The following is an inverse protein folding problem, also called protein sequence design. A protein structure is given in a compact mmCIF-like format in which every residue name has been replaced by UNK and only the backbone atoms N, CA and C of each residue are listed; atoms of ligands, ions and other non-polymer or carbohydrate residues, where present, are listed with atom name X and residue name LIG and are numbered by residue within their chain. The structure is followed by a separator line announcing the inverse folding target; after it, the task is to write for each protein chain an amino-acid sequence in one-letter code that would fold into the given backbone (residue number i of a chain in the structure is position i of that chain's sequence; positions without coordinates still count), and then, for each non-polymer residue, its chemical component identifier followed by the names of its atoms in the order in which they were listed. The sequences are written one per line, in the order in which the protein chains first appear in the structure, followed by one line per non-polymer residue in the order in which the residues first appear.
data_IF_104269363413
#
_entry.id   IF_104269363413
#
_cell.length_a   1.000
_cell.length_b   1.000
_cell.length_c   1.000
_cell.angle_alpha   90.00
_cell.angle_beta   90.00
_cell.angle_gamma   90.00
#
_symmetry.space_group_name_H-M   'P 1'
#
loop_
_entity.id
_entity.type
_entity.pdbx_description
1 polymer ?
#
# COMPACT_ATOMS: atom_id res chain seq x y z
N UNK A 1 -54.46 -9.25 -41.44
CA UNK A 1 -52.80 -8.29 -41.80
C UNK A 1 -53.24 -8.01 -40.09
N UNK A 2 -52.11 -8.38 -39.31
CA UNK A 2 -52.01 -8.01 -37.89
C UNK A 2 -50.89 -7.04 -37.74
N UNK A 3 -50.81 -5.40 -37.74
CA UNK A 3 -49.74 -4.73 -37.79
C UNK A 3 -49.07 -5.45 -36.89
N UNK A 4 -47.47 -5.35 -37.06
CA UNK A 4 -46.14 -5.55 -36.43
C UNK A 4 -46.00 -4.34 -35.19
N UNK A 5 -45.83 -4.85 -33.58
CA UNK A 5 -45.25 -3.57 -32.86
C UNK A 5 -44.00 -3.91 -32.89
N UNK A 6 -42.93 -2.77 -33.43
CA UNK A 6 -41.52 -3.03 -33.12
C UNK A 6 -41.37 -2.17 -31.58
N UNK A 7 -41.25 -3.00 -31.14
CA UNK A 7 -40.81 -2.85 -29.24
C UNK A 7 -39.11 -2.30 -29.61
N UNK A 8 -38.60 -1.05 -29.57
CA UNK A 8 -37.71 -0.05 -29.72
C UNK A 8 -37.08 -0.42 -28.19
N UNK A 9 -36.30 -1.63 -27.82
CA UNK A 9 -34.93 -1.35 -26.52
C UNK A 9 -34.70 -0.57 -26.72
N UNK A 10 -34.71 0.62 -25.85
CA UNK A 10 -33.97 1.81 -25.42
C UNK A 10 -33.03 1.23 -24.40
N UNK A 11 -31.41 0.85 -24.92
CA UNK A 11 -30.34 0.32 -24.35
C UNK A 11 -30.14 1.82 -23.14
N UNK A 12 -29.84 1.43 -21.90
CA UNK A 12 -29.46 3.05 -20.80
C UNK A 12 -28.16 2.79 -20.44
N UNK A 13 -27.65 3.60 -21.61
CA UNK A 13 -25.85 3.49 -21.21
C UNK A 13 -25.74 4.66 -20.07
N UNK A 14 -25.69 4.64 -18.84
CA UNK A 14 -25.80 5.50 -18.21
C UNK A 14 -24.52 5.62 -17.46
N UNK A 15 -23.69 5.20 -17.72
CA UNK A 15 -22.10 4.63 -17.19
C UNK A 15 -21.26 6.11 -17.16
N UNK A 16 -20.98 6.96 -18.00
CA UNK A 16 -19.98 7.77 -17.87
C UNK A 16 -20.33 9.15 -16.65
N UNK A 17 -20.87 9.97 -16.36
CA UNK A 17 -21.43 10.45 -14.82
C UNK A 17 -21.15 10.03 -13.90
N UNK A 18 -21.75 8.58 -13.50
CA UNK A 18 -21.06 7.98 -12.19
C UNK A 18 -19.99 7.61 -11.59
N UNK A 19 -18.88 7.47 -13.01
CA UNK A 19 -17.61 7.24 -13.04
C UNK A 19 -17.21 8.62 -12.21
N UNK A 20 -17.35 9.40 -13.02
CA UNK A 20 -17.07 10.91 -12.43
C UNK A 20 -17.10 11.23 -10.83
N UNK A 21 -18.24 11.29 -10.85
CA UNK A 21 -18.70 11.44 -9.59
C UNK A 21 -17.51 10.31 -8.39
N UNK A 22 -17.53 9.16 -8.58
CA UNK A 22 -16.81 8.26 -8.22
C UNK A 22 -15.50 8.58 -7.94
N UNK A 23 -14.68 9.16 -8.53
CA UNK A 23 -13.32 9.60 -8.80
C UNK A 23 -12.95 11.25 -7.98
N UNK A 24 -14.06 12.10 -8.38
CA UNK A 24 -14.47 13.38 -7.04
C UNK A 24 -14.37 12.92 -5.60
N UNK A 25 -15.24 12.32 -5.78
CA UNK A 25 -15.42 11.85 -4.12
C UNK A 25 -14.22 11.16 -3.64
N UNK A 26 -13.06 10.23 -4.27
CA UNK A 26 -11.91 9.51 -4.05
C UNK A 26 -11.20 11.11 -3.71
N UNK A 27 -11.18 12.05 -4.80
CA UNK A 27 -9.70 12.74 -4.64
C UNK A 27 -10.24 13.76 -3.54
N UNK A 28 -11.65 14.25 -3.06
CA UNK A 28 -12.31 14.78 -1.85
C UNK A 28 -11.52 14.43 -0.52
N UNK A 29 -11.69 12.65 -0.59
CA UNK A 29 -11.29 12.08 0.49
C UNK A 29 -10.12 12.41 0.70
N UNK A 30 -9.22 12.05 -0.12
CA UNK A 30 -7.86 11.52 0.08
C UNK A 30 -7.38 13.58 0.48
N UNK A 31 -8.31 14.46 -0.05
CA UNK A 31 -7.81 15.69 0.17
C UNK A 31 -8.23 16.12 1.53
N UNK A 32 -8.91 15.76 2.64
CA UNK A 32 -9.33 15.73 3.54
C UNK A 32 -8.30 15.13 4.71
N UNK A 33 -8.01 13.83 4.28
CA UNK A 33 -7.12 12.94 4.65
C UNK A 33 -5.40 13.16 4.71
N UNK A 34 -5.26 13.72 3.77
CA UNK A 34 -4.02 14.39 3.95
C UNK A 34 -3.49 16.00 5.00
N UNK A 35 -4.82 16.40 4.55
CA UNK A 35 -4.98 17.54 6.05
C UNK A 35 -5.06 17.13 7.47
N UNK A 36 -5.94 16.07 7.41
CA UNK A 36 -6.11 15.40 9.11
C UNK A 36 -4.43 14.82 9.17
N UNK A 37 -3.43 14.10 8.33
CA UNK A 37 -2.56 13.22 8.61
C UNK A 37 -1.49 14.32 8.54
N UNK A 38 -1.19 15.35 7.83
CA UNK A 38 -0.54 16.52 8.05
C UNK A 38 -0.49 17.37 9.48
N UNK A 39 -1.52 17.22 9.89
CA UNK A 39 -1.60 18.38 11.20
C UNK A 39 -1.50 16.96 12.27
N UNK A 40 -1.39 15.78 12.11
CA UNK A 40 -1.05 14.75 12.94
C UNK A 40 0.05 15.23 13.84
N UNK A 41 0.19 14.39 15.40
CA UNK A 41 1.49 14.27 15.63
C UNK A 41 2.51 12.88 15.60
N UNK A 42 1.92 12.06 14.77
CA UNK A 42 2.00 10.80 14.68
C UNK A 42 2.27 11.10 13.20
N UNK A 43 2.24 11.45 11.88
CA UNK A 43 3.08 12.11 11.38
C UNK A 43 4.30 12.64 10.99
N UNK A 44 4.21 13.91 11.94
CA UNK A 44 5.29 14.38 12.84
C UNK A 44 6.76 13.17 12.70
N UNK A 45 6.16 12.33 14.23
CA UNK A 45 6.98 11.10 14.63
C UNK A 45 7.38 10.00 13.62
N UNK A 46 7.23 9.73 12.56
CA UNK A 46 7.18 9.58 11.09
C UNK A 46 8.22 10.09 10.39
N UNK A 47 7.97 11.25 10.31
CA UNK A 47 8.45 11.82 9.23
C UNK A 47 10.02 12.29 9.45
N UNK A 48 10.07 12.83 10.95
CA UNK A 48 11.24 13.04 11.88
C UNK A 48 12.27 11.64 11.96
N UNK A 49 11.56 10.30 12.14
CA UNK A 49 12.22 9.34 11.97
C UNK A 49 13.13 8.84 10.60
N UNK A 50 12.04 9.18 9.76
CA UNK A 50 12.44 8.93 8.38
C UNK A 50 13.82 10.13 7.40
N UNK A 51 13.67 11.16 7.98
CA UNK A 51 14.97 12.25 7.92
C UNK A 51 15.74 11.82 8.50
N UNK A 52 15.69 11.33 9.99
CA UNK A 52 16.86 11.02 10.58
C UNK A 52 17.68 9.45 10.13
N UNK A 53 16.82 8.86 9.53
CA UNK A 53 17.59 7.62 8.28
C UNK A 53 17.93 8.02 7.27
N UNK A 54 17.12 9.09 6.75
CA UNK A 54 17.70 9.66 5.36
C UNK A 54 19.25 10.18 5.45
N UNK A 55 18.99 10.69 6.64
CA UNK A 55 20.36 11.43 6.80
C UNK A 55 21.59 10.82 6.85
N UNK A 56 21.09 9.55 7.81
CA UNK A 56 22.11 8.65 8.53
C UNK A 56 22.75 8.12 7.31
N UNK A 57 22.31 7.70 6.14
CA UNK A 57 22.46 7.17 4.76
C UNK A 57 23.42 7.66 4.13
N UNK A 58 24.56 6.32 3.51
CA UNK A 58 25.49 6.89 2.84
C UNK A 58 25.54 7.19 1.07
N UNK A 59 23.78 7.01 1.14
CA UNK A 59 23.05 7.18 -0.17
C UNK A 59 21.62 8.16 0.19
N UNK A 60 20.93 8.88 -0.23
CA UNK A 60 19.72 9.27 0.28
C UNK A 60 18.84 8.48 -0.79
N UNK A 61 17.76 7.47 0.06
CA UNK A 61 16.78 7.02 -0.86
C UNK A 61 15.73 8.43 -1.81
N UNK A 62 15.34 7.87 -3.07
CA UNK A 62 14.40 9.07 -3.38
C UNK A 62 13.23 7.84 -3.92
N UNK A 63 13.24 6.62 -3.64
CA UNK A 63 12.40 5.48 -4.09
C UNK A 63 11.58 5.12 -2.99
N UNK A 64 10.16 5.08 -3.19
CA UNK A 64 9.26 4.09 -2.45
C UNK A 64 8.55 3.11 -3.13
N UNK A 65 8.75 2.04 -1.98
CA UNK A 65 7.63 0.43 -3.02
C UNK A 65 7.17 0.31 -1.64
N UNK A 66 5.79 0.81 -2.44
CA UNK A 66 4.22 0.87 -1.24
C UNK A 66 3.82 -0.90 -1.87
N UNK A 67 3.91 -2.06 -0.71
CA UNK A 67 3.40 -3.52 -0.61
C UNK A 67 2.09 -3.54 -0.34
N UNK A 68 0.77 -3.96 -0.07
CA UNK A 68 -0.60 -4.29 0.58
C UNK A 68 -1.08 -3.08 0.76
N UNK A 69 -1.55 -1.72 -0.18
CA UNK A 69 -1.84 -0.73 0.32
C UNK A 69 -3.57 -0.89 0.47
N UNK A 70 -4.36 -2.11 0.20
CA UNK A 70 -5.64 -2.20 -0.06
C UNK A 70 -6.51 -1.62 -0.94
N UNK A 71 -7.30 -1.28 -1.05
CA UNK A 71 -8.14 -0.44 -2.36
C UNK A 71 -8.70 0.65 -1.47
N UNK A 72 -7.99 1.82 -2.13
CA UNK A 72 -8.35 3.47 -1.58
C UNK A 72 -9.13 3.89 -2.07
N UNK A 73 -9.69 3.46 -3.04
CA UNK A 73 -11.48 3.98 -3.47
C UNK A 73 -12.40 3.33 -2.54
N UNK A 74 -12.24 2.18 -2.16
CA UNK A 74 -13.48 1.16 -1.79
C UNK A 74 -13.27 0.84 -0.16
N UNK A 75 -12.36 2.01 0.68
CA UNK A 75 -11.42 0.42 1.60
C UNK A 75 -10.74 2.08 2.67
N UNK A 76 -11.80 2.77 3.30
CA UNK A 76 -11.15 3.70 4.37
C UNK A 76 -10.14 3.67 4.60
N UNK A 77 -9.85 2.29 5.11
CA UNK A 77 -8.41 2.40 6.12
C UNK A 77 -7.23 2.35 4.79
N UNK A 78 -7.31 1.81 3.39
CA UNK A 78 -6.15 1.91 2.50
C UNK A 78 -6.60 3.31 2.01
N UNK A 79 -7.21 4.31 2.19
CA UNK A 79 -7.87 5.50 1.65
C UNK A 79 -6.08 6.67 2.68
N UNK A 80 -6.17 6.37 4.15
CA UNK A 80 -5.77 6.93 5.17
C UNK A 80 -4.81 6.53 4.50
N UNK A 81 -3.49 5.04 4.42
CA UNK A 81 -2.60 4.52 4.22
C UNK A 81 -2.21 5.20 2.86
N UNK A 82 -2.83 6.03 1.95
CA UNK A 82 -2.39 6.66 0.66
C UNK A 82 -2.26 7.99 1.37
N UNK A 83 -3.16 8.68 1.35
CA UNK A 83 -2.88 9.98 2.16
C UNK A 83 -1.31 10.17 3.20
N UNK A 84 -0.98 9.22 3.56
CA UNK A 84 0.02 9.32 4.62
C UNK A 84 1.19 9.06 3.81
N UNK A 85 0.91 7.93 2.77
CA UNK A 85 1.97 7.92 1.70
C UNK A 85 2.52 8.67 0.78
N UNK A 86 1.24 9.45 0.04
CA UNK A 86 1.57 10.75 -0.78
C UNK A 86 2.13 11.99 0.19
N UNK A 87 1.87 12.33 1.55
CA UNK A 87 2.31 13.04 2.78
C UNK A 87 3.51 12.80 2.65
N UNK A 88 4.15 11.94 3.19
CA UNK A 88 5.60 11.16 3.14
C UNK A 88 6.40 11.58 1.89
N UNK A 89 5.83 11.41 0.66
CA UNK A 89 6.37 11.27 -0.77
C UNK A 89 6.82 12.50 -1.05
N UNK A 90 5.55 13.55 -0.72
CA UNK A 90 5.87 15.48 -0.71
C UNK A 90 6.76 15.71 0.26
N UNK A 91 6.81 15.25 1.51
CA UNK A 91 7.91 15.77 3.10
C UNK A 91 8.99 15.99 2.10
N UNK A 92 9.16 14.33 1.67
CA UNK A 92 10.73 13.88 1.87
C UNK A 92 11.12 13.91 0.50
N UNK A 93 10.67 14.87 -0.34
CA UNK A 93 10.73 14.98 -1.81
C UNK A 93 11.16 13.51 -2.70
N UNK A 94 10.16 12.83 -2.86
CA UNK A 94 10.28 11.34 -3.16
C UNK A 94 10.03 11.61 -4.79
N UNK A 95 10.96 10.92 -5.07
CA UNK A 95 10.68 11.44 -7.09
C UNK A 95 9.95 10.07 -7.69
N UNK A 96 9.75 8.84 -6.98
CA UNK A 96 9.19 7.57 -7.52
C UNK A 96 8.71 6.74 -6.32
N UNK A 97 7.03 6.62 -6.48
CA UNK A 97 6.48 5.80 -5.98
C UNK A 97 5.97 4.56 -6.68
N UNK A 98 6.47 3.63 -6.42
CA UNK A 98 5.84 2.26 -6.84
C UNK A 98 4.73 1.98 -6.13
N UNK A 99 3.42 1.38 -6.66
CA UNK A 99 2.73 0.61 -6.01
C UNK A 99 1.75 -0.50 -6.42
N UNK A 100 1.66 -1.61 -5.23
CA UNK A 100 1.31 -2.86 -5.53
C UNK A 100 0.41 -3.77 -5.24
N UNK A 101 -1.22 -4.43 -4.81
CA UNK A 101 -1.93 -4.77 -4.14
C UNK A 101 -2.41 -5.33 -5.48
N UNK A 102 -2.57 -7.14 -5.10
CA UNK A 102 -3.88 -7.87 -5.81
C UNK A 102 -5.51 -7.21 -5.30
N UNK A 103 -5.52 -6.30 -4.55
CA UNK A 103 -6.85 -5.88 -4.13
C UNK A 103 -7.02 -4.68 -5.12
N UNK A 104 -5.99 -4.02 -5.45
CA UNK A 104 -6.27 -3.12 -6.63
C UNK A 104 -7.21 -3.15 -7.89
N UNK A 105 -8.57 -2.37 -7.28
CA UNK A 105 -9.35 -2.43 -8.90
C UNK A 105 -9.03 -1.86 -9.92
N UNK A 106 -10.24 -1.47 -11.18
CA UNK A 106 -9.16 -0.95 -12.66
C UNK A 106 -9.57 0.80 -12.26
N UNK A 107 -10.77 0.86 -11.27
CA UNK A 107 -10.84 2.69 -10.91
C UNK A 107 -9.52 2.79 -9.58
N UNK A 108 -9.04 1.87 -8.94
CA UNK A 108 -7.83 2.45 -8.02
C UNK A 108 -6.52 2.74 -8.81
N UNK A 109 -6.24 1.73 -9.68
CA UNK A 109 -4.92 2.06 -10.59
C UNK A 109 -5.55 3.33 -11.41
N UNK A 110 -6.19 3.26 -11.65
CA UNK A 110 -6.51 4.81 -12.52
C UNK A 110 -6.01 6.26 -11.57
N UNK A 111 -6.75 6.43 -10.50
CA UNK A 111 -6.38 6.71 -9.98
C UNK A 111 -5.58 6.96 -8.73
N UNK A 112 -4.52 6.17 -8.63
CA UNK A 112 -3.39 6.21 -8.34
C UNK A 112 -2.43 6.70 -8.95
N UNK A 113 -2.50 6.48 -10.74
CA UNK A 113 -1.61 7.11 -11.68
C UNK A 113 -1.71 8.08 -11.96
N UNK A 114 -3.15 8.71 -12.02
CA UNK A 114 -3.38 9.68 -12.86
C UNK A 114 -3.39 11.42 -11.39
N UNK A 115 -3.83 10.60 -10.58
CA UNK A 115 -4.16 11.82 -9.45
C UNK A 115 -2.43 11.86 -8.32
N UNK A 116 -1.71 10.67 -8.05
CA UNK A 116 -0.96 10.93 -7.34
C UNK A 116 0.20 10.51 -7.76
N UNK A 117 0.47 10.23 -9.05
CA UNK A 117 1.36 9.94 -10.43
C UNK A 117 2.31 8.66 -9.81
N UNK A 118 1.72 7.39 -9.32
CA UNK A 118 2.40 6.36 -9.12
C UNK A 118 2.66 5.39 -9.86
N UNK A 119 3.56 4.75 -9.53
CA UNK A 119 3.66 3.62 -10.82
C UNK A 119 3.19 2.43 -10.30
N UNK A 120 2.38 1.56 -11.24
CA UNK A 120 1.60 0.42 -11.02
C UNK A 120 2.54 -0.95 -11.26
N UNK A 121 3.17 -1.31 -10.16
CA UNK A 121 4.06 -2.08 -10.89
C UNK A 121 4.12 -3.57 -10.00
N UNK A 122 3.65 -4.90 -10.86
CA UNK A 122 3.78 -5.97 -10.25
C UNK A 122 5.15 -6.63 -9.54
N UNK A 123 5.75 -7.10 -10.45
CA UNK A 123 7.24 -6.49 -10.29
C UNK A 123 8.03 -5.76 -9.74
N UNK A 124 8.50 -5.61 -8.39
CA UNK A 124 10.08 -4.45 -8.89
C UNK A 124 11.57 -5.24 -8.51
N UNK A 125 12.23 -4.08 -8.94
CA UNK A 125 13.69 -5.13 -9.52
C UNK A 125 14.38 -3.70 -9.10
N UNK A 126 14.33 -3.33 -8.41
CA UNK A 126 15.54 -1.82 -8.77
C UNK A 126 16.75 -2.49 -8.83
N UNK A 127 18.00 -1.75 -9.17
CA UNK A 127 19.18 -1.96 -9.33
C UNK A 127 20.21 -1.87 -7.98
N UNK A 128 19.44 -1.95 -6.90
CA UNK A 128 19.69 -1.63 -5.42
C UNK A 128 18.14 -1.30 -4.29
N UNK A 129 18.40 -2.04 -3.25
CA UNK A 129 17.28 -2.17 -2.30
C UNK A 129 17.49 -1.10 -1.33
N UNK A 130 18.87 -0.63 -1.83
CA UNK A 130 19.04 0.12 -0.35
C UNK A 130 18.74 1.81 -0.72
N UNK A 131 18.47 2.13 -1.24
CA UNK A 131 18.00 3.41 -1.82
C UNK A 131 16.56 3.43 -1.89
N UNK A 132 16.14 2.41 -1.35
CA UNK A 132 14.22 1.94 -1.55
C UNK A 132 13.43 2.16 -0.35
N UNK A 133 12.95 2.77 0.28
CA UNK A 133 11.44 3.15 1.07
C UNK A 133 10.55 1.79 1.00
N UNK A 134 10.47 0.54 1.57
CA UNK A 134 9.18 -0.07 1.24
C UNK A 134 8.33 0.68 2.72
N UNK A 135 7.19 0.56 1.94
CA UNK A 135 5.78 1.18 2.96
C UNK A 135 5.11 -0.06 2.35
N UNK A 136 4.53 -0.62 4.26
CA UNK A 136 3.98 -2.12 4.12
C UNK A 136 3.05 -1.81 5.08
N UNK A 137 1.63 -1.28 4.97
CA UNK A 137 0.39 -1.10 5.93
C UNK A 137 -0.10 -1.96 6.49
N UNK A 138 -0.30 -3.07 5.42
CA UNK A 138 -1.34 -3.93 5.40
C UNK A 138 -0.96 -5.63 5.09
N UNK A 139 0.57 -5.83 4.95
CA UNK A 139 1.04 -6.91 4.35
C UNK A 139 0.72 -8.07 5.07
N UNK A 140 0.50 -8.98 4.70
CA UNK A 140 0.14 -10.45 4.95
C UNK A 140 1.77 -10.72 5.84
N UNK A 141 1.61 -11.90 6.39
CA UNK A 141 2.81 -12.42 6.47
C UNK A 141 3.94 -12.71 5.79
N UNK A 142 2.85 -14.00 5.08
CA UNK A 142 3.87 -14.15 3.89
C UNK A 142 4.62 -13.31 3.03
N UNK A 143 4.18 -12.16 3.00
CA UNK A 143 4.79 -11.17 2.04
C UNK A 143 5.63 -10.31 2.67
N UNK A 144 5.69 -10.42 3.89
CA UNK A 144 6.50 -9.61 4.65
C UNK A 144 8.06 -10.49 4.94
N UNK A 145 8.02 -11.51 5.16
CA UNK A 145 9.10 -12.62 4.94
C UNK A 145 9.47 -13.07 3.58
N UNK A 146 8.68 -12.62 2.53
CA UNK A 146 9.54 -12.73 2.02
C UNK A 146 10.38 -11.26 1.46
N UNK A 147 9.73 -10.08 1.85
CA UNK A 147 10.24 -8.71 1.49
C UNK A 147 11.49 -8.80 2.48
N UNK A 148 11.21 -9.51 3.51
CA UNK A 148 12.65 -9.24 4.67
C UNK A 148 13.27 -10.18 4.10
N UNK A 149 13.27 -11.79 3.44
CA UNK A 149 14.49 -12.47 2.63
C UNK A 149 15.34 -11.68 1.93
N UNK A 150 15.31 -10.70 1.49
CA UNK A 150 16.00 -9.87 0.22
C UNK A 150 16.44 -8.56 1.12
N UNK A 151 16.47 -8.38 2.62
CA UNK A 151 17.19 -7.44 3.48
C UNK A 151 16.84 -6.15 2.62
N UNK A 152 15.96 -5.37 2.93
CA UNK A 152 15.49 -4.23 2.15
C UNK A 152 16.12 -3.08 3.86
N UNK A 153 16.76 -2.14 3.38
CA UNK A 153 17.49 -1.08 4.44
C UNK A 153 16.56 -0.70 5.12
N UNK A 154 15.25 0.12 4.44
CA UNK A 154 14.31 0.71 5.23
C UNK A 154 12.81 -0.11 4.90
N UNK A 155 12.18 0.35 6.15
CA UNK A 155 10.92 -0.83 5.86
C UNK A 155 10.16 0.35 6.91
N UNK A 156 8.83 0.73 6.61
CA UNK A 156 7.78 1.31 7.20
C UNK A 156 6.49 0.51 7.17
N UNK A 157 6.37 -0.12 8.53
CA UNK A 157 5.09 -1.04 8.16
C UNK A 157 4.55 -0.62 9.79
N UNK A 158 2.71 -1.29 9.54
CA UNK A 158 1.99 -0.81 10.96
C UNK A 158 2.22 -2.18 11.74
N UNK A 159 2.66 -3.28 12.03
CA UNK A 159 2.57 -4.02 12.83
C UNK A 159 3.57 -4.99 12.56
N UNK A 160 4.60 -4.66 13.75
CA UNK A 160 5.98 -5.21 13.63
C UNK A 160 5.87 -6.66 14.72
N UNK A 161 4.50 -6.36 15.39
CA UNK A 161 4.44 -7.44 16.29
C UNK A 161 4.19 -9.05 16.07
N UNK A 162 3.71 -8.97 14.72
CA UNK A 162 3.46 -10.34 14.12
C UNK A 162 5.23 -10.88 14.14
N UNK A 163 6.35 -10.04 14.28
CA UNK A 163 7.52 -10.63 14.31
C UNK A 163 7.97 -11.63 16.20
N UNK A 164 7.85 -10.64 16.97
CA UNK A 164 8.07 -10.50 18.44
C UNK A 164 7.20 -12.37 19.09
N UNK A 165 6.18 -12.13 18.21
CA UNK A 165 5.36 -13.58 18.31
C UNK A 165 6.04 -14.70 17.65
N UNK A 166 6.78 -14.47 16.71
CA UNK A 166 7.31 -15.83 15.92
C UNK A 166 8.94 -15.85 16.58
N UNK A 167 9.22 -14.72 16.89
CA UNK A 167 11.25 -14.88 17.86
C UNK A 167 10.88 -15.96 18.66
N UNK A 168 9.92 -16.01 19.77
CA UNK A 168 9.33 -16.77 20.93
C UNK A 168 9.18 -17.42 20.22
N UNK A 169 8.68 -18.27 19.26
CA UNK A 169 7.37 -19.51 18.93
C UNK A 169 9.13 -20.43 17.74
N UNK A 170 9.99 -19.59 17.29
CA UNK A 170 10.85 -19.97 16.05
C UNK A 170 12.23 -20.70 17.40
N UNK A 171 12.00 -19.71 18.66
CA UNK A 171 13.18 -20.57 19.33
C UNK A 171 12.68 -21.22 20.59
N UNK A 172 11.06 -21.26 20.24
CA UNK A 172 10.52 -22.36 21.50
C UNK A 172 10.91 -24.07 20.82
N UNK A 173 10.82 -23.93 19.10
CA UNK A 173 10.03 -24.52 17.98
C UNK A 173 12.02 -25.29 18.52
N UNK A 174 13.24 -24.51 18.37
CA UNK A 174 14.61 -24.95 18.05
C UNK A 174 14.94 -25.26 19.30
N UNK A 175 14.67 -25.16 20.85
CA UNK A 175 14.79 -24.89 21.93
C UNK A 175 14.31 -26.38 22.55
N UNK A 176 12.82 -26.90 22.02
CA UNK A 176 12.52 -28.09 22.33
C UNK A 176 11.91 -28.75 21.56
N UNK A 177 12.54 -29.18 20.94
CA UNK A 177 12.25 -30.97 19.74
C UNK A 177 11.46 -31.95 20.33
N UNK A 178 10.55 -31.89 21.18
CA UNK A 178 9.86 -32.94 21.43
C UNK A 178 9.06 -33.42 20.53
N UNK A 179 8.67 -34.84 20.22
CA UNK A 179 9.30 -35.92 20.88
C UNK A 179 8.92 -37.12 20.04
N UNK A 180 9.17 -37.94 19.73
CA UNK A 180 8.80 -39.29 18.68
C UNK A 180 8.24 -39.88 20.10
N UNK A 181 6.71 -40.48 19.23
CA UNK A 181 5.78 -40.91 19.90
C UNK A 181 5.46 -42.15 19.49
N UNK A 182 6.54 -43.11 20.40
CA UNK A 182 6.53 -44.46 20.08
C UNK A 182 5.13 -45.07 20.56
N UNK A 183 4.46 -45.62 19.58
CA UNK A 183 3.07 -46.30 19.94
C UNK A 183 3.64 -48.13 20.32
N UNK A 184 3.26 -48.64 21.35
CA UNK A 184 3.08 -49.57 21.14
C UNK A 184 1.89 -49.88 21.46
#
# INVERSE_FOLDING_TARGET
MIPDVEFTIVSRRNKPIAKDRALERAKSRLRQRSELIRSSELFMDIVETLESWKASSTSPWSKVRCLALGSPIEEEQANFQLALLCEIGRHLNINMVSVYDPAFTTEDKHFLSSECNFRIEQSFDPQGLDDVLFFVPHAPIILLESLLSKKPKYILTNDVSIYTNKFTHKEFFEKYPKEQTHHH
#
